data_IF_143103398681
#
_entry.id   IF_143103398681
#
_cell.length_a   1.000
_cell.length_b   1.000
_cell.length_c   1.000
_cell.angle_alpha   90.00
_cell.angle_beta   90.00
_cell.angle_gamma   90.00
#
_symmetry.space_group_name_H-M   'P 1'
#
loop_
_entity.id
_entity.type
_entity.pdbx_description
1 polymer ?
#
# COMPACT_ATOMS: atom_id res chain seq x y z
N UNK A 1 -21.66 -3.11 20.82
CA UNK A 1 -21.20 -2.60 22.23
C UNK A 1 -19.90 -1.77 22.47
N UNK A 2 -19.14 -2.20 21.84
CA UNK A 2 -17.72 -1.22 21.36
C UNK A 2 -17.55 0.32 20.86
N UNK A 3 -19.27 0.30 19.59
CA UNK A 3 -19.04 2.19 19.82
C UNK A 3 -20.16 2.97 21.54
N UNK A 4 -20.89 1.80 22.27
CA UNK A 4 -21.13 2.61 23.52
C UNK A 4 -19.71 3.02 23.81
N UNK A 5 -19.53 1.75 24.51
CA UNK A 5 -17.97 1.82 24.97
C UNK A 5 -16.90 2.94 24.71
N UNK A 6 -16.71 3.54 23.43
CA UNK A 6 -15.62 4.51 22.87
C UNK A 6 -16.61 5.77 23.46
N UNK A 7 -17.89 5.38 23.28
CA UNK A 7 -18.63 6.81 23.24
C UNK A 7 -18.32 7.03 25.22
N UNK A 8 -18.81 6.18 25.97
CA UNK A 8 -18.23 5.99 27.38
C UNK A 8 -16.47 6.88 28.03
N UNK A 9 -15.60 6.34 27.10
CA UNK A 9 -14.32 6.78 27.02
C UNK A 9 -14.00 8.25 26.53
N UNK A 10 -14.82 8.75 25.48
CA UNK A 10 -14.91 9.89 25.61
C UNK A 10 -15.06 11.03 26.26
N UNK A 11 -16.62 10.42 26.95
CA UNK A 11 -17.33 10.96 27.81
C UNK A 11 -16.92 11.33 29.23
N UNK A 12 -16.10 10.09 29.54
CA UNK A 12 -15.72 10.23 30.53
C UNK A 12 -13.92 11.12 30.49
N UNK A 13 -13.20 10.99 29.62
CA UNK A 13 -12.57 11.95 29.01
C UNK A 13 -13.04 13.16 29.23
N UNK A 14 -13.56 13.87 28.28
CA UNK A 14 -14.19 15.35 28.84
C UNK A 14 -14.65 15.52 30.07
N UNK A 15 -15.21 14.86 31.23
CA UNK A 15 -15.26 15.18 32.56
C UNK A 15 -13.88 15.56 32.96
N UNK A 16 -13.20 14.59 32.98
CA UNK A 16 -12.09 14.91 33.45
C UNK A 16 -11.03 15.86 32.95
N UNK A 17 -10.79 16.25 31.50
CA UNK A 17 -10.03 17.58 31.12
C UNK A 17 -11.49 19.36 31.54
N UNK A 18 -12.39 18.69 32.51
CA UNK A 18 -13.22 19.65 32.28
C UNK A 18 -13.29 19.83 33.95
N UNK A 19 -12.63 18.86 35.14
CA UNK A 19 -11.94 19.24 36.27
C UNK A 19 -11.01 19.42 36.59
N UNK A 20 -9.96 18.97 35.12
CA UNK A 20 -8.31 19.75 34.89
C UNK A 20 -8.35 20.97 34.50
N UNK A 21 -9.45 22.10 34.11
CA UNK A 21 -9.23 23.11 33.73
C UNK A 21 -8.84 22.94 32.31
N UNK A 22 -8.67 22.14 31.58
CA UNK A 22 -7.79 21.69 30.12
C UNK A 22 -9.63 22.43 29.17
N UNK A 23 -10.43 22.37 29.71
CA UNK A 23 -11.57 22.70 28.72
C UNK A 23 -12.21 23.62 29.45
N UNK A 24 -12.86 24.38 29.22
CA UNK A 24 -13.39 26.01 29.16
C UNK A 24 -15.02 26.15 29.02
N UNK A 25 -16.40 26.29 30.09
CA UNK A 25 -17.58 26.47 29.71
C UNK A 25 -17.74 27.47 28.61
N UNK A 26 -16.65 27.82 27.88
CA UNK A 26 -17.69 28.58 26.58
C UNK A 26 -16.87 27.87 25.03
N UNK A 27 -16.00 26.44 25.62
CA UNK A 27 -15.73 26.27 24.04
C UNK A 27 -17.23 25.95 22.96
N UNK A 28 -16.82 25.64 21.94
CA UNK A 28 -17.57 24.85 20.73
C UNK A 28 -17.83 23.48 20.86
N UNK A 29 -18.54 23.02 21.02
CA UNK A 29 -19.11 21.40 21.57
C UNK A 29 -17.99 20.17 20.59
N UNK A 30 -17.80 20.59 19.47
CA UNK A 30 -17.67 20.01 18.20
C UNK A 30 -15.86 20.10 18.71
N UNK A 31 -15.34 21.59 19.48
CA UNK A 31 -13.75 21.85 19.57
C UNK A 31 -13.61 20.78 20.91
N UNK A 32 -14.38 20.38 21.79
CA UNK A 32 -14.23 20.23 23.12
C UNK A 32 -14.45 18.54 22.70
N UNK A 33 -14.88 17.95 21.91
CA UNK A 33 -15.04 16.38 21.13
C UNK A 33 -13.50 15.88 20.59
N UNK A 34 -12.87 17.32 19.58
CA UNK A 34 -11.72 17.04 19.10
C UNK A 34 -10.66 16.77 19.92
N UNK A 35 -10.36 17.78 20.75
CA UNK A 35 -9.17 17.81 22.06
C UNK A 35 -9.50 16.02 22.83
N UNK A 36 -10.91 15.70 23.37
CA UNK A 36 -11.14 14.34 23.95
C UNK A 36 -10.92 13.43 23.26
N UNK A 37 -10.57 13.02 21.62
CA UNK A 37 -10.27 12.58 21.03
C UNK A 37 -8.98 12.58 20.86
N UNK A 38 -7.94 13.79 20.93
CA UNK A 38 -6.52 13.75 20.59
C UNK A 38 -5.98 12.93 21.63
N UNK A 39 -6.31 13.36 22.97
CA UNK A 39 -6.01 13.07 24.19
C UNK A 39 -6.31 11.20 24.40
N UNK A 40 -7.67 10.98 24.08
CA UNK A 40 -7.54 9.37 23.63
C UNK A 40 -6.71 8.01 22.57
N UNK A 41 -6.38 9.76 21.56
CA UNK A 41 -5.84 8.69 20.50
C UNK A 41 -4.12 8.79 21.02
N UNK A 42 -3.44 9.58 22.32
CA UNK A 42 -2.20 9.77 22.34
C UNK A 42 -2.53 8.58 24.06
N UNK A 43 -3.46 8.63 24.47
CA UNK A 43 -3.91 7.25 25.46
C UNK A 43 -3.48 5.50 24.60
N UNK A 44 -3.50 5.92 23.41
CA UNK A 44 -3.61 4.11 22.79
C UNK A 44 -2.00 3.69 22.53
N UNK A 45 -1.94 2.57 22.33
CA UNK A 45 -0.55 1.94 21.96
C UNK A 45 0.14 2.24 20.80
N UNK A 46 1.50 2.49 20.90
CA UNK A 46 2.12 2.93 19.46
C UNK A 46 3.30 2.55 19.34
N UNK A 47 3.84 1.35 19.28
CA UNK A 47 5.32 1.02 19.04
C UNK A 47 5.39 0.97 20.93
N UNK A 48 6.62 1.16 21.15
CA UNK A 48 7.90 0.93 22.36
C UNK A 48 7.21 2.99 23.45
N UNK A 49 6.73 3.36 22.52
CA UNK A 49 6.31 4.45 23.23
C UNK A 49 5.87 4.90 24.01
N UNK A 50 5.96 5.30 25.36
CA UNK A 50 5.15 5.58 26.28
C UNK A 50 4.84 6.98 26.26
N UNK A 51 3.87 7.31 27.42
CA UNK A 51 3.19 8.55 27.45
C UNK A 51 3.89 9.78 27.30
N UNK A 52 5.06 9.72 28.53
CA UNK A 52 5.82 10.83 28.38
C UNK A 52 6.54 11.41 26.85
N UNK A 53 6.99 10.05 26.24
CA UNK A 53 8.25 10.19 25.10
C UNK A 53 6.63 10.88 23.82
N UNK A 54 5.49 10.43 23.77
CA UNK A 54 4.45 10.87 22.71
C UNK A 54 4.21 12.31 23.19
N UNK A 55 4.35 12.64 24.36
CA UNK A 55 3.81 13.94 24.81
C UNK A 55 5.27 14.82 24.47
N UNK A 56 6.32 14.53 24.62
CA UNK A 56 7.43 15.24 24.43
C UNK A 56 7.62 15.60 22.59
N UNK A 57 7.03 14.23 21.90
CA UNK A 57 7.18 15.13 20.75
C UNK A 57 6.04 15.58 20.00
N UNK A 58 4.56 15.14 20.60
CA UNK A 58 3.99 15.95 20.12
C UNK A 58 4.08 17.94 20.87
N UNK A 59 4.73 17.90 22.21
CA UNK A 59 5.28 19.49 22.03
C UNK A 59 6.11 19.66 21.00
N UNK A 60 6.87 19.18 20.67
CA UNK A 60 8.42 19.28 19.57
C UNK A 60 7.52 19.74 18.08
N UNK A 61 6.68 18.38 17.99
CA UNK A 61 6.83 18.43 16.13
C UNK A 61 4.91 19.32 16.01
N UNK A 62 3.87 18.74 16.68
CA UNK A 62 2.57 19.75 16.65
C UNK A 62 2.62 21.57 16.30
N UNK A 63 3.93 22.31 17.04
CA UNK A 63 3.81 23.81 16.32
C UNK A 63 4.67 23.76 15.01
N UNK A 64 4.53 22.85 14.33
CA UNK A 64 5.27 22.82 13.32
C UNK A 64 4.39 22.37 12.10
N UNK A 65 3.27 21.74 13.03
CA UNK A 65 2.31 21.58 11.49
C UNK A 65 1.38 22.15 11.51
N UNK A 66 0.84 23.07 10.60
CA UNK A 66 0.61 24.59 9.84
C UNK A 66 -0.79 24.24 9.43
N UNK A 67 -1.43 24.98 9.32
CA UNK A 67 -3.17 24.67 8.64
C UNK A 67 -2.78 24.33 7.08
N UNK A 68 -2.05 24.76 6.25
CA UNK A 68 -1.57 24.95 5.43
C UNK A 68 -0.67 23.30 4.76
N UNK A 69 0.05 23.13 5.83
CA UNK A 69 0.21 21.24 6.02
C UNK A 69 -0.92 20.41 5.58
N UNK A 70 -1.63 20.67 6.68
CA UNK A 70 -2.74 19.89 6.91
C UNK A 70 -3.78 20.16 5.97
N UNK A 71 -4.56 20.73 4.90
CA UNK A 71 -5.09 21.17 3.76
C UNK A 71 -3.89 20.69 2.77
N UNK A 72 -2.96 20.94 2.59
CA UNK A 72 -2.38 19.49 1.53
C UNK A 72 -2.31 18.54 1.86
N UNK A 73 -1.65 17.62 3.22
CA UNK A 73 -2.57 16.44 3.44
C UNK A 73 -3.68 16.44 3.08
N UNK A 74 -4.53 16.79 3.10
CA UNK A 74 -5.78 16.29 3.10
C UNK A 74 -5.96 16.22 1.40
N UNK A 75 -5.58 16.96 0.64
CA UNK A 75 -5.72 16.71 -0.63
C UNK A 75 -4.69 15.99 -1.53
N UNK A 76 -3.56 15.25 -0.84
CA UNK A 76 -3.08 14.09 -1.17
C UNK A 76 -3.43 13.16 -0.90
N UNK A 77 -4.34 13.33 0.04
CA UNK A 77 -5.20 11.79 0.70
C UNK A 77 -6.11 11.45 0.36
N UNK A 78 -6.96 12.99 -0.74
CA UNK A 78 -8.35 12.26 -0.82
C UNK A 78 -8.06 12.03 -2.62
N UNK A 79 -7.05 12.50 -3.29
CA UNK A 79 -6.71 12.68 -4.63
C UNK A 79 -5.12 11.27 -4.52
N UNK A 80 -5.83 10.15 -4.31
CA UNK A 80 -5.46 8.85 -4.93
C UNK A 80 -5.69 8.92 -6.49
N UNK A 81 -5.78 9.37 -7.30
CA UNK A 81 -6.13 9.40 -8.44
C UNK A 81 -5.80 10.10 -9.74
N UNK A 82 -4.72 11.36 -9.21
CA UNK A 82 -4.74 12.91 -9.56
C UNK A 82 -2.92 13.45 -9.98
N UNK A 83 -2.09 12.90 -8.88
CA UNK A 83 -1.60 13.69 -8.41
C UNK A 83 -0.12 14.10 -9.44
N UNK A 84 -0.33 13.70 -10.88
CA UNK A 84 0.56 14.05 -12.06
C UNK A 84 0.17 15.21 -12.51
N UNK A 85 -0.41 15.84 -12.60
CA UNK A 85 -1.32 16.80 -13.57
C UNK A 85 -1.39 18.28 -13.62
N UNK A 86 -1.23 18.70 -12.24
CA UNK A 86 -1.06 19.77 -11.66
C UNK A 86 -0.52 20.60 -11.26
N UNK A 87 0.99 19.85 -11.31
CA UNK A 87 2.57 21.07 -10.81
C UNK A 87 2.86 21.40 -12.08
N UNK A 88 2.14 20.71 -13.46
CA UNK A 88 2.79 21.40 -14.78
C UNK A 88 2.52 22.90 -15.61
N UNK A 89 1.10 22.79 -15.10
CA UNK A 89 0.57 24.25 -15.83
C UNK A 89 0.46 25.74 -14.82
N UNK A 90 1.22 25.55 -13.55
CA UNK A 90 1.48 26.93 -13.53
C UNK A 90 2.55 27.69 -13.54
N UNK A 91 3.58 26.98 -14.86
CA UNK A 91 4.68 27.85 -14.87
C UNK A 91 4.99 28.12 -16.65
N UNK A 92 3.54 28.29 -16.87
CA UNK A 92 3.27 28.66 -18.90
C UNK A 92 3.28 30.21 -18.85
N UNK A 93 2.84 30.94 -18.02
CA UNK A 93 2.05 31.88 -18.14
C UNK A 93 2.78 33.01 -17.28
N UNK A 94 3.96 33.95 -17.88
CA UNK A 94 4.08 35.45 -17.50
C UNK A 94 5.56 35.33 -18.36
N UNK A 95 5.72 36.34 -19.44
CA UNK A 95 6.83 36.48 -19.90
C UNK A 95 7.69 38.22 -19.48
N UNK A 96 8.81 37.78 -19.51
CA UNK A 96 9.78 39.20 -19.99
C UNK A 96 10.44 39.83 -18.55
N UNK A 97 11.50 39.90 -18.80
CA UNK A 97 12.74 40.41 -18.48
C UNK A 97 13.55 40.68 -17.19
N UNK A 98 14.75 40.67 -16.74
CA UNK A 98 16.36 41.03 -17.11
C UNK A 98 16.92 40.77 -15.44
N UNK A 99 18.07 40.37 -15.90
CA UNK A 99 19.41 40.33 -14.87
C UNK A 99 19.43 40.10 -13.34
N UNK A 100 19.76 39.26 -12.89
CA UNK A 100 21.64 38.91 -12.90
C UNK A 100 21.50 37.90 -11.72
N UNK A 101 22.76 36.99 -11.72
CA UNK A 101 23.52 36.27 -11.18
C UNK A 101 23.31 35.11 -10.94
N UNK A 102 23.08 34.16 -11.22
CA UNK A 102 22.97 32.77 -10.81
C UNK A 102 23.90 32.11 -10.43
N UNK A 103 24.25 31.71 -9.23
CA UNK A 103 24.83 30.37 -8.35
C UNK A 103 23.30 29.92 -7.56
N UNK A 104 22.54 28.81 -7.73
CA UNK A 104 21.99 28.43 -6.50
C UNK A 104 22.84 26.97 -6.55
N UNK A 105 23.12 26.24 -5.22
CA UNK A 105 23.34 25.66 -4.95
C UNK A 105 22.25 24.72 -5.29
N UNK A 106 22.64 22.94 -6.13
CA UNK A 106 22.01 21.49 -5.36
C UNK A 106 21.23 21.76 -3.78
N UNK A 107 20.32 21.31 -3.92
CA UNK A 107 20.04 20.21 -3.47
C UNK A 107 18.60 19.86 -3.48
N UNK A 108 18.93 18.56 -4.32
CA UNK A 108 17.27 17.55 -4.11
C UNK A 108 16.52 17.83 -3.21
N UNK A 109 15.19 17.71 -3.56
CA UNK A 109 14.68 16.54 -2.80
C UNK A 109 12.79 15.87 -3.20
N UNK A 110 13.02 14.92 -4.23
CA UNK A 110 11.70 14.51 -4.59
C UNK A 110 11.20 13.30 -3.51
N UNK A 111 10.54 12.59 -3.75
CA UNK A 111 9.85 11.56 -2.62
C UNK A 111 9.11 11.87 -1.58
N UNK A 112 7.88 11.41 -1.11
CA UNK A 112 7.44 9.73 -1.61
C UNK A 112 5.89 9.89 -1.09
N UNK A 113 4.71 9.06 -2.53
CA UNK A 113 5.25 7.76 -1.89
C UNK A 113 3.83 7.06 -3.27
N UNK A 114 4.78 6.71 -4.12
CA UNK A 114 4.74 5.35 -5.07
C UNK A 114 6.21 5.17 -5.01
N UNK A 115 6.34 3.43 -4.64
CA UNK A 115 7.61 3.21 -4.67
C UNK A 115 7.96 3.08 -6.29
N UNK A 116 8.81 3.88 -6.87
CA UNK A 116 9.23 3.62 -8.02
C UNK A 116 10.47 2.98 -7.91
N UNK A 117 10.79 2.29 -8.85
CA UNK A 117 11.89 1.22 -9.11
C UNK A 117 13.40 2.50 -8.73
N UNK A 118 13.51 3.52 -9.31
CA UNK A 118 14.06 4.70 -8.96
C UNK A 118 14.11 5.06 -7.36
N UNK A 119 13.20 5.08 -6.39
CA UNK A 119 13.16 5.12 -5.03
C UNK A 119 14.14 3.85 -4.23
N UNK A 120 13.58 2.71 -4.84
CA UNK A 120 14.21 1.82 -4.42
C UNK A 120 15.52 1.45 -4.39
N UNK A 121 16.28 1.61 -5.78
CA UNK A 121 17.60 2.01 -6.08
C UNK A 121 18.23 3.04 -5.46
N UNK A 122 17.63 4.37 -5.17
CA UNK A 122 18.72 5.32 -4.73
C UNK A 122 18.27 5.12 -2.91
N UNK A 123 17.27 4.11 -2.47
CA UNK A 123 17.66 3.62 -0.89
C UNK A 123 18.71 2.39 -0.75
N UNK A 124 19.09 1.74 -1.83
CA UNK A 124 20.08 1.01 -1.98
C UNK A 124 21.54 1.47 -2.22
N UNK A 125 21.64 2.94 -2.30
CA UNK A 125 23.24 3.86 -3.35
C UNK A 125 23.83 3.64 -1.93
N UNK A 126 24.01 3.03 -1.05
CA UNK A 126 25.30 2.96 -0.26
C UNK A 126 25.88 1.38 -0.34
N UNK A 127 26.42 1.01 -0.99
CA UNK A 127 27.25 0.04 -1.78
C UNK A 127 25.94 -1.21 -2.42
N UNK A 128 26.59 -1.84 -3.79
CA UNK A 128 25.81 -2.28 -4.40
C UNK A 128 24.98 -3.44 -4.29
N UNK A 129 23.84 -3.08 -3.81
CA UNK A 129 22.61 -3.91 -2.99
C UNK A 129 22.25 -4.04 -4.42
N UNK A 130 22.61 -5.85 -4.99
CA UNK A 130 21.72 -6.19 -6.12
C UNK A 130 20.19 -6.51 -5.42
N UNK A 131 19.44 -6.15 -6.30
CA UNK A 131 17.65 -6.29 -6.07
C UNK A 131 18.04 -7.98 -5.60
N UNK A 132 17.47 -8.68 -4.07
CA UNK A 132 17.12 -9.77 -4.33
C UNK A 132 16.25 -10.51 -4.44
N UNK A 133 15.81 -11.85 -4.50
CA UNK A 133 14.30 -12.20 -4.76
C UNK A 133 13.64 -12.01 -3.43
N UNK A 134 14.34 -12.00 -2.23
CA UNK A 134 13.76 -11.95 -1.20
C UNK A 134 13.13 -10.48 -0.93
N UNK A 135 13.68 -9.85 -1.33
CA UNK A 135 13.14 -8.16 -2.04
C UNK A 135 11.68 -8.17 -2.78
N UNK A 136 12.37 -8.96 -3.36
CA UNK A 136 10.79 -8.81 -4.74
C UNK A 136 9.77 -9.41 -3.85
N UNK A 137 9.61 -10.69 -3.68
CA UNK A 137 8.76 -11.29 -2.00
C UNK A 137 8.03 -10.22 -1.34
N UNK A 138 8.89 -9.58 -0.67
CA UNK A 138 8.86 -8.63 0.45
C UNK A 138 7.70 -7.36 -0.08
N UNK A 139 7.91 -7.39 -1.34
CA UNK A 139 7.27 -6.21 -2.13
C UNK A 139 5.79 -6.67 -2.20
N UNK A 140 5.69 -7.42 -3.03
CA UNK A 140 4.42 -8.22 -3.63
C UNK A 140 3.30 -8.13 -2.08
N UNK A 141 3.97 -9.27 -1.36
CA UNK A 141 3.38 -8.82 0.12
C UNK A 141 2.94 -7.45 0.36
N UNK A 142 3.51 -6.71 0.45
CA UNK A 142 3.41 -5.43 0.91
C UNK A 142 2.11 -4.49 -0.31
N UNK A 143 2.10 -5.11 -1.33
CA UNK A 143 1.31 -4.70 -2.50
C UNK A 143 -0.17 -5.46 -2.86
N UNK A 144 0.04 -6.77 -1.79
CA UNK A 144 -1.20 -7.71 -1.34
C UNK A 144 -1.97 -7.23 -0.28
N UNK A 145 -2.68 -6.14 -0.28
CA UNK A 145 -3.31 -5.94 1.35
C UNK A 145 -4.93 -5.98 1.56
N UNK A 146 -5.64 -5.93 0.33
CA UNK A 146 -7.18 -5.40 0.09
C UNK A 146 -8.09 -6.70 0.62
N UNK A 147 -7.87 -8.34 0.03
CA UNK A 147 -8.76 -8.99 0.75
C UNK A 147 -8.32 -9.80 2.40
N UNK A 148 -7.02 -10.11 2.95
CA UNK A 148 -7.24 -10.10 4.09
C UNK A 148 -7.93 -8.76 5.20
N UNK A 149 -7.51 -7.65 5.06
CA UNK A 149 -7.86 -6.37 5.67
C UNK A 149 -9.29 -6.34 5.61
N UNK A 150 -10.10 -6.95 4.67
CA UNK A 150 -11.70 -6.59 4.22
C UNK A 150 -11.84 -7.75 5.06
N UNK A 151 -11.83 -8.98 5.23
CA UNK A 151 -11.69 -10.40 6.16
C UNK A 151 -11.44 -9.64 7.48
N UNK A 152 -10.76 -9.36 8.03
CA UNK A 152 -10.32 -9.15 9.63
C UNK A 152 -11.57 -7.96 9.97
N UNK A 153 -11.96 -7.44 9.02
CA UNK A 153 -13.28 -6.39 9.40
C UNK A 153 -14.38 -6.81 9.13
N UNK A 154 -14.06 -7.92 8.89
CA UNK A 154 -16.04 -8.97 8.28
C UNK A 154 -15.65 -9.61 9.73
N UNK A 155 -14.41 -10.08 10.43
CA UNK A 155 -14.40 -11.20 11.59
C UNK A 155 -14.56 -9.86 12.95
N UNK A 156 -14.36 -8.40 13.16
CA UNK A 156 -14.69 -7.63 13.78
C UNK A 156 -16.49 -7.48 14.04
N UNK A 157 -16.86 -7.01 12.90
CA UNK A 157 -18.31 -7.06 12.80
C UNK A 157 -18.99 -7.87 12.93
N UNK A 158 -18.53 -9.43 12.66
CA UNK A 158 -19.35 -9.80 13.23
C UNK A 158 -18.87 -10.39 14.70
N UNK A 159 -18.06 -9.68 15.55
CA UNK A 159 -17.97 -10.34 16.91
C UNK A 159 -17.44 -11.37 16.70
N UNK A 160 -16.55 -11.75 16.06
CA UNK A 160 -15.75 -13.13 15.83
C UNK A 160 -14.25 -13.52 16.04
N UNK A 161 -13.89 -14.31 16.69
CA UNK A 161 -12.12 -14.48 16.76
C UNK A 161 -11.93 -14.22 15.51
N UNK A 162 -10.70 -13.81 15.48
CA UNK A 162 -9.52 -14.19 13.75
C UNK A 162 -9.68 -15.49 13.61
N UNK A 163 -9.72 -16.07 12.61
CA UNK A 163 -9.06 -17.27 12.34
C UNK A 163 -8.20 -17.74 11.73
N UNK A 164 -6.91 -17.56 12.57
CA UNK A 164 -5.17 -17.91 12.25
C UNK A 164 -5.45 -18.47 11.02
N UNK A 165 -5.55 -19.62 10.45
CA UNK A 165 -5.39 -20.62 9.34
C UNK A 165 -6.26 -19.78 8.15
N UNK A 166 -7.31 -18.95 8.48
CA UNK A 166 -8.19 -18.27 7.17
C UNK A 166 -7.03 -17.21 6.77
N UNK A 167 -6.51 -16.60 7.50
CA UNK A 167 -5.16 -15.72 7.62
C UNK A 167 -4.28 -16.00 6.52
N UNK A 168 -3.93 -17.11 6.98
CA UNK A 168 -2.57 -18.08 6.28
C UNK A 168 -3.15 -18.17 4.58
N UNK A 169 -4.33 -18.57 4.82
CA UNK A 169 -4.90 -19.22 3.36
C UNK A 169 -4.96 -17.50 2.65
N UNK A 170 -5.53 -16.56 3.10
CA UNK A 170 -5.54 -15.81 2.85
C UNK A 170 -4.13 -14.82 2.30
N UNK A 171 -3.44 -15.11 2.91
CA UNK A 171 -2.18 -14.94 2.60
C UNK A 171 -1.45 -15.23 1.46
N UNK A 172 -1.68 -16.62 0.66
CA UNK A 172 -1.16 -17.33 -0.24
C UNK A 172 -1.85 -16.88 -1.43
N UNK A 173 -3.23 -17.12 -1.40
CA UNK A 173 -4.19 -16.85 -2.18
C UNK A 173 -4.14 -15.04 -2.78
N UNK A 174 -3.84 -14.30 -1.94
CA UNK A 174 -3.57 -12.76 -2.18
C UNK A 174 -2.26 -13.11 -3.39
N UNK A 175 -1.21 -14.21 -2.70
CA UNK A 175 -0.17 -13.75 -3.40
C UNK A 175 -0.03 -13.96 -5.09
N UNK A 176 -0.62 -15.26 -5.45
CA UNK A 176 -1.13 -15.95 -6.59
C UNK A 176 -1.90 -14.87 -7.14
N UNK A 177 -2.54 -14.38 -7.05
CA UNK A 177 -4.05 -13.29 -7.62
C UNK A 177 -3.25 -12.24 -8.03
N UNK A 178 -2.13 -11.79 -7.11
CA UNK A 178 -1.35 -10.50 -7.33
C UNK A 178 -0.20 -11.04 -8.45
N UNK A 179 0.18 -12.16 -8.32
CA UNK A 179 0.94 -12.66 -9.88
C UNK A 179 0.30 -13.11 -10.94
N UNK A 180 -0.93 -13.19 -10.95
CA UNK A 180 -1.50 -13.65 -11.66
C UNK A 180 -1.91 -12.03 -12.80
N UNK A 181 -2.68 -10.99 -11.74
CA UNK A 181 -2.57 -9.90 -12.25
C UNK A 181 -1.33 -9.37 -12.54
N UNK A 182 -0.10 -9.20 -12.17
CA UNK A 182 0.96 -9.08 -13.01
C UNK A 182 1.54 -9.37 -13.85
N UNK A 183 1.19 -10.69 -13.86
CA UNK A 183 1.64 -11.51 -15.51
C UNK A 183 0.52 -10.89 -16.80
N UNK A 184 -0.51 -10.43 -16.15
CA UNK A 184 -1.98 -10.26 -17.11
C UNK A 184 -0.88 -8.47 -17.81
N UNK A 185 -0.89 -7.76 -16.81
CA UNK A 185 -0.59 -6.34 -16.93
C UNK A 185 1.21 -6.09 -17.53
N UNK A 186 1.76 -6.89 -17.49
CA UNK A 186 3.32 -7.26 -17.55
C UNK A 186 3.34 -6.09 -18.50
N UNK A 187 2.91 -5.98 -19.96
CA UNK A 187 3.70 -5.24 -20.70
C UNK A 187 3.62 -3.42 -20.26
N UNK A 188 2.14 -3.43 -19.83
CA UNK A 188 1.50 -2.04 -19.77
C UNK A 188 2.13 -1.53 -18.08
N UNK A 189 3.03 -2.41 -17.26
CA UNK A 189 3.61 -1.99 -16.02
C UNK A 189 4.80 -1.91 -16.27
N UNK A 190 5.33 -2.56 -17.48
CA UNK A 190 6.65 -2.40 -17.91
C UNK A 190 6.79 -0.92 -18.42
N UNK A 191 5.90 -0.63 -19.49
CA UNK A 191 5.75 0.87 -19.76
C UNK A 191 5.35 2.16 -18.91
N UNK A 192 4.60 1.88 -17.93
CA UNK A 192 4.34 2.71 -16.89
C UNK A 192 6.09 2.96 -15.84
N UNK A 193 6.46 2.20 -15.99
CA UNK A 193 7.12 2.10 -15.01
C UNK A 193 6.80 1.82 -13.68
N UNK A 194 6.35 0.37 -13.68
CA UNK A 194 5.39 0.56 -12.69
C UNK A 194 6.21 -0.93 -12.11
N UNK A 195 5.92 -1.02 -10.58
CA UNK A 195 6.45 -2.48 -9.88
C UNK A 195 5.38 -3.61 -10.80
N UNK A 196 6.20 -4.71 -11.24
CA UNK A 196 6.03 -6.29 -11.74
C UNK A 196 6.08 -7.09 -11.32
N UNK A 197 6.09 -8.32 -10.75
CA UNK A 197 6.87 -9.32 -10.43
C UNK A 197 7.86 -9.89 -10.98
N UNK A 198 7.46 -10.08 -12.79
CA UNK A 198 8.45 -10.91 -13.81
C UNK A 198 9.31 -10.13 -13.86
N UNK A 199 8.80 -8.63 -14.04
CA UNK A 199 9.89 -7.08 -14.25
C UNK A 199 11.19 -7.86 -13.36
N UNK A 200 10.71 -7.57 -12.11
CA UNK A 200 11.69 -8.14 -11.26
C UNK A 200 12.73 -9.04 -10.74
N UNK A 201 12.00 -10.38 -11.37
CA UNK A 201 12.30 -11.58 -11.65
C UNK A 201 12.94 -11.74 -12.97
N UNK A 202 13.29 -10.80 -14.28
CA UNK A 202 14.44 -10.56 -14.61
C UNK A 202 15.53 -9.94 -14.80
N UNK A 203 15.02 -8.83 -13.81
CA UNK A 203 16.49 -8.38 -12.97
C UNK A 203 16.93 -9.04 -12.25
N UNK A 204 16.74 -10.06 -11.23
CA UNK A 204 17.40 -10.95 -10.62
C UNK A 204 18.04 -12.12 -11.41
N UNK A 205 16.67 -12.81 -11.92
CA UNK A 205 17.21 -14.38 -12.77
C UNK A 205 17.93 -14.13 -14.30
N UNK A 206 17.56 -13.05 -14.87
CA UNK A 206 17.98 -13.03 -16.32
C UNK A 206 16.55 -14.08 -17.46
N UNK A 207 16.82 -14.70 -17.84
CA UNK A 207 16.35 -15.45 -19.24
C UNK A 207 15.99 -16.46 -18.26
N UNK A 208 16.58 -17.10 -17.01
CA UNK A 208 15.85 -17.64 -16.00
C UNK A 208 14.59 -17.85 -14.94
N UNK A 209 14.01 -16.51 -14.98
CA UNK A 209 13.03 -15.69 -14.68
C UNK A 209 11.67 -16.44 -14.91
N UNK A 210 11.20 -16.77 -16.03
CA UNK A 210 9.98 -17.57 -16.45
C UNK A 210 10.03 -18.99 -15.63
N UNK A 211 11.15 -19.66 -15.45
CA UNK A 211 11.70 -21.19 -14.71
C UNK A 211 11.62 -20.66 -13.41
N UNK A 212 12.12 -19.44 -12.79
CA UNK A 212 12.19 -19.61 -11.19
C UNK A 212 11.05 -18.85 -10.75
N UNK A 213 9.92 -17.94 -11.56
CA UNK A 213 8.96 -17.69 -11.35
C UNK A 213 7.92 -18.99 -11.50
N UNK A 214 7.85 -19.74 -11.97
CA UNK A 214 6.57 -20.94 -12.23
C UNK A 214 7.31 -21.57 -11.17
N UNK A 215 8.42 -22.00 -10.36
CA UNK A 215 8.94 -22.92 -9.41
C UNK A 215 7.99 -22.17 -7.82
N UNK A 216 7.62 -21.02 -7.92
CA UNK A 216 7.65 -19.76 -6.70
C UNK A 216 6.23 -20.27 -6.91
N UNK A 217 5.26 -19.91 -8.00
CA UNK A 217 3.73 -20.42 -8.44
C UNK A 217 3.61 -21.91 -7.43
N UNK A 218 4.11 -22.56 -8.19
CA UNK A 218 4.25 -23.99 -8.27
C UNK A 218 3.98 -24.43 -5.93
N UNK A 219 5.20 -23.35 -5.77
CA UNK A 219 5.11 -23.82 -4.22
C UNK A 219 3.98 -23.38 -3.18
N UNK A 220 3.75 -22.29 -4.13
CA UNK A 220 2.64 -20.89 -3.44
C UNK A 220 0.83 -21.99 -3.60
N UNK A 221 0.81 -23.02 -4.82
CA UNK A 221 -0.17 -23.49 -5.57
C UNK A 221 -0.25 -24.83 -4.18
N UNK A 222 0.86 -25.54 -4.07
CA UNK A 222 0.67 -26.51 -2.98
C UNK A 222 0.21 -26.53 -1.49
N UNK A 223 0.92 -24.98 -1.13
CA UNK A 223 0.79 -24.46 0.63
C UNK A 223 -1.03 -23.87 -0.17
N UNK A 224 -1.30 -23.30 -1.43
CA UNK A 224 -2.55 -23.30 -1.02
C UNK A 224 -3.65 -24.07 -1.14
N UNK A 225 -3.33 -25.24 -1.56
CA UNK A 225 -4.36 -26.18 -1.82
C UNK A 225 -4.10 -27.38 -0.47
N UNK A 226 -3.20 -26.86 0.60
CA UNK A 226 -2.73 -27.82 1.74
C UNK A 226 -3.78 -26.75 2.67
N UNK A 227 -3.64 -25.61 2.76
CA UNK A 227 -4.58 -24.61 3.40
C UNK A 227 -5.80 -24.98 3.30
N UNK A 228 -6.50 -24.76 1.85
CA UNK A 228 -7.58 -25.02 2.12
C UNK A 228 -8.50 -26.37 2.34
N UNK A 229 -7.60 -27.63 2.22
CA UNK A 229 -8.16 -28.38 2.36
C UNK A 229 -8.16 -28.37 4.12
N UNK A 230 -7.62 -27.64 4.47
CA UNK A 230 -7.55 -28.25 6.26
C UNK A 230 -8.86 -26.29 6.95
N UNK A 231 -9.22 -25.71 5.92
CA UNK A 231 -9.83 -25.04 6.29
C UNK A 231 -11.28 -25.39 6.41
N UNK A 232 -12.42 -24.68 7.03
CA UNK A 232 -14.04 -24.86 7.20
C UNK A 232 -14.19 -25.08 6.08
N UNK A 233 -15.17 -26.20 5.89
CA UNK A 233 -15.57 -27.26 5.09
C UNK A 233 -16.31 -26.28 4.02
N UNK A 234 -17.50 -25.21 4.72
CA UNK A 234 -18.09 -24.80 3.76
C UNK A 234 -17.53 -23.76 3.18
N UNK A 235 -16.38 -22.83 3.95
CA UNK A 235 -15.21 -21.81 4.05
C UNK A 235 -14.57 -22.14 2.63
N UNK A 236 -14.39 -23.33 2.47
CA UNK A 236 -13.67 -23.97 1.46
C UNK A 236 -14.26 -24.42 0.49
N UNK A 237 -15.58 -24.76 0.47
CA UNK A 237 -16.11 -25.25 -0.81
C UNK A 237 -16.89 -23.41 -1.29
N UNK A 238 -16.88 -22.52 -0.53
CA UNK A 238 -16.99 -21.15 -1.25
C UNK A 238 -15.61 -20.19 -1.80
N UNK A 239 -14.81 -20.95 -1.30
CA UNK A 239 -13.61 -19.66 -2.12
C UNK A 239 -12.95 -20.78 -3.41
N UNK A 240 -13.85 -22.35 -3.49
CA UNK A 240 -13.70 -22.93 -4.64
C UNK A 240 -14.46 -22.41 -5.82
N UNK A 241 -15.70 -22.37 -5.11
CA UNK A 241 -16.91 -21.59 -6.61
C UNK A 241 -16.44 -19.91 -6.76
N UNK A 242 -16.15 -19.30 -5.66
CA UNK A 242 -15.29 -18.07 -6.60
C UNK A 242 -14.39 -17.80 -7.44
N UNK A 243 -13.14 -18.68 -7.27
CA UNK A 243 -12.42 -19.21 -8.20
C UNK A 243 -12.76 -19.68 -9.35
N UNK A 244 -13.58 -20.67 -9.59
CA UNK A 244 -14.29 -20.88 -10.88
C UNK A 244 -14.95 -19.62 -11.42
N UNK A 245 -15.43 -19.16 -10.47
CA UNK A 245 -16.18 -17.72 -10.94
C UNK A 245 -15.57 -16.38 -11.73
N UNK A 246 -14.44 -16.83 -10.78
CA UNK A 246 -13.41 -15.09 -11.44
C UNK A 246 -12.81 -16.10 -12.88
N UNK A 247 -12.57 -17.49 -12.65
CA UNK A 247 -11.70 -17.50 -13.84
C UNK A 247 -12.52 -18.00 -15.20
N UNK A 248 -13.77 -17.67 -15.05
CA UNK A 248 -14.74 -17.83 -16.09
C UNK A 248 -15.04 -16.44 -16.64
N UNK A 249 -15.12 -15.43 -15.23
CA UNK A 249 -15.19 -14.27 -15.56
C UNK A 249 -13.90 -13.51 -16.47
N UNK A 250 -12.79 -13.92 -15.95
CA UNK A 250 -11.51 -13.97 -17.05
C UNK A 250 -11.67 -14.70 -18.09
N UNK A 251 -12.59 -14.46 -18.78
CA UNK A 251 -12.19 -15.82 -20.15
C UNK A 251 -11.87 -17.01 -20.28
N UNK A 252 -11.24 -17.40 -19.54
CA UNK A 252 -10.24 -18.67 -19.73
C UNK A 252 -11.10 -20.02 -19.49
N UNK A 253 -10.91 -20.63 -20.34
CA UNK A 253 -11.34 -22.18 -20.20
C UNK A 253 -11.00 -23.21 -19.70
N UNK A 254 -9.80 -23.20 -19.15
CA UNK A 254 -8.71 -24.18 -18.13
C UNK A 254 -10.14 -24.69 -17.47
N UNK A 255 -9.73 -26.28 -17.30
CA UNK A 255 -10.31 -27.24 -16.60
C UNK A 255 -9.96 -27.18 -15.05
N UNK A 256 -8.82 -26.15 -14.87
CA UNK A 256 -8.44 -26.55 -13.72
C UNK A 256 -8.70 -25.42 -12.89
N UNK A 257 -9.08 -25.53 -11.02
CA UNK A 257 -10.00 -24.45 -10.85
C UNK A 257 -9.29 -22.95 -10.62
N UNK A 258 -7.83 -23.08 -10.69
CA UNK A 258 -7.03 -21.91 -10.66
C UNK A 258 -6.67 -21.00 -11.86
N UNK A 259 -7.17 -21.59 -13.06
CA UNK A 259 -7.19 -21.06 -14.39
C UNK A 259 -5.61 -21.95 -14.52
N UNK A 260 -4.87 -21.25 -16.06
CA UNK A 260 -3.70 -21.84 -16.89
C UNK A 260 -2.81 -20.17 -16.06
N UNK A 261 -1.63 -20.94 -15.74
CA UNK A 261 -0.48 -19.65 -15.85
C UNK A 261 0.07 -19.57 -17.42
N UNK A 262 -0.22 -18.34 -17.65
CA UNK A 262 0.50 -17.83 -19.21
C UNK A 262 1.85 -16.67 -18.38
N UNK A 263 3.20 -16.97 -18.98
CA UNK A 263 4.22 -15.79 -19.33
C UNK A 263 4.30 -15.47 -20.02
N UNK A 264 4.19 -14.22 -19.93
CA UNK A 264 4.30 -13.46 -21.34
C UNK A 264 6.10 -13.45 -21.66
N UNK A 265 6.24 -13.33 -23.02
CA UNK A 265 7.51 -12.97 -23.16
C UNK A 265 8.58 -11.72 -22.57
N UNK A 266 9.43 -12.07 -22.52
CA UNK A 266 10.43 -11.71 -21.75
C UNK A 266 10.76 -10.00 -22.00
N UNK A 267 10.60 -8.74 -21.99
CA UNK A 267 11.30 -7.59 -22.13
C UNK A 267 12.74 -7.23 -21.78
N UNK A 268 13.69 -7.53 -22.15
CA UNK A 268 14.88 -7.75 -22.01
C UNK A 268 15.64 -6.51 -21.71
N UNK A 269 15.10 -5.38 -22.51
CA UNK A 269 15.70 -4.03 -22.91
C UNK A 269 14.34 -3.07 -22.25
N UNK A 270 14.14 -2.86 -21.37
CA UNK A 270 12.92 -1.90 -21.53
C UNK A 270 12.92 -0.54 -22.10
N UNK A 271 14.19 0.06 -21.77
CA UNK A 271 14.29 1.18 -22.23
C UNK A 271 14.34 1.58 -24.11
N UNK A 272 14.35 0.06 -25.21
CA UNK A 272 14.14 -0.02 -26.23
C UNK A 272 12.56 -0.26 -26.70
N UNK A 273 12.26 -0.67 -25.56
CA UNK A 273 10.41 -1.30 -25.64
C UNK A 273 9.58 0.01 -25.62
N UNK A 274 10.23 0.84 -24.28
CA UNK A 274 8.81 2.04 -24.22
C UNK A 274 9.44 3.00 -25.85
N UNK A 275 10.67 3.28 -26.16
CA UNK A 275 10.89 4.40 -27.27
C UNK A 275 10.43 3.44 -28.61
N UNK A 276 10.78 2.09 -28.81
CA UNK A 276 9.39 1.44 -30.31
C UNK A 276 7.94 2.25 -29.80
N UNK A 277 7.40 2.35 -28.92
CA UNK A 277 5.71 2.54 -28.77
C UNK A 277 5.74 3.77 -28.40
N UNK A 278 6.57 4.56 -28.56
CA UNK A 278 6.68 6.27 -28.00
C UNK A 278 6.63 6.67 -29.40
N UNK A 279 7.58 6.09 -30.43
CA UNK A 279 7.28 6.26 -31.96
C UNK A 279 6.99 5.11 -32.71
N UNK A 280 5.80 5.11 -33.01
CA UNK A 280 5.50 3.80 -34.29
C UNK A 280 5.74 4.77 -35.31
N UNK A 281 6.51 3.73 -35.97
CA UNK A 281 7.03 4.06 -37.35
C UNK A 281 5.48 4.34 -38.31
#
# INVERSE_FOLDING_TARGET
>A
MDSLRKLEDLQTTMMLMQSDGILTTSSDHDSDRFIANLVLFLMQPCGELDLEKKSALVSEYLPKISSGFLEKASVCLTQKKGFQQQILEKDSKFGSEDKSCSEPLTTNYEEMATIGLDAMQRANSTVEDFISVEDVIKAIHLKSFDYRVLNLLLYQLRGEQVAELHMDFLSISEFLVEVADDLFDYEDDVLENNFNVLRMFVRVYGASAPTMLAKYITEAEEKYNLLLKSLDPQLSLNYQKRCEEATREGGNKSIHPLGTWSIPPLIADENLYRSNLLDPK
#
